data_IF_154563663480
#
_entry.id   IF_154563663480
#
_cell.length_a   1.000
_cell.length_b   1.000
_cell.length_c   1.000
_cell.angle_alpha   90.00
_cell.angle_beta   90.00
_cell.angle_gamma   90.00
#
_symmetry.space_group_name_H-M   'P 1'
#
loop_
_entity.id
_entity.type
_entity.pdbx_description
1 polymer ?
#
# COMPACT_ATOMS: atom_id res chain seq x y z
N UNK A 1 8.81 0.50 -0.33
CA UNK A 1 8.60 0.77 1.26
C UNK A 1 9.86 0.35 1.50
N UNK A 2 10.35 -0.56 2.13
CA UNK A 2 11.45 -0.39 2.99
C UNK A 2 12.73 0.41 2.33
N UNK A 3 13.19 -0.21 1.03
CA UNK A 3 13.93 0.81 0.17
C UNK A 3 13.81 2.70 0.36
N UNK A 4 12.39 2.75 0.39
CA UNK A 4 11.79 4.09 0.61
C UNK A 4 12.16 4.93 2.02
N UNK A 5 11.65 3.97 2.82
CA UNK A 5 12.03 4.41 4.52
C UNK A 5 13.61 4.80 4.69
N UNK A 6 14.17 4.08 4.56
CA UNK A 6 16.42 3.96 4.14
C UNK A 6 16.43 5.83 3.76
N UNK A 7 15.63 5.74 2.56
CA UNK A 7 16.12 7.06 1.85
C UNK A 7 16.08 8.30 2.63
N UNK A 8 14.81 8.01 4.12
CA UNK A 8 14.49 9.28 5.18
C UNK A 8 15.49 9.59 5.62
N UNK A 9 15.91 11.23 5.92
CA UNK A 9 17.09 11.41 6.61
C UNK A 9 16.28 11.78 8.39
N UNK A 10 14.84 12.32 8.26
CA UNK A 10 13.98 12.02 9.85
C UNK A 10 13.89 10.93 10.15
N UNK A 11 13.55 10.93 11.49
CA UNK A 11 13.71 9.39 11.97
C UNK A 11 12.06 8.83 12.20
N UNK A 12 11.57 10.22 12.49
CA UNK A 12 9.85 9.98 12.52
C UNK A 12 9.48 9.74 11.10
N UNK A 13 9.50 10.10 9.84
CA UNK A 13 9.12 9.69 8.33
C UNK A 13 9.61 8.88 8.72
N UNK A 14 11.00 8.22 8.80
CA UNK A 14 11.30 6.85 8.46
C UNK A 14 10.40 5.81 9.00
N UNK A 15 9.97 6.48 10.59
CA UNK A 15 9.46 5.04 11.60
C UNK A 15 8.15 4.73 11.00
N UNK A 16 7.12 5.93 10.56
CA UNK A 16 6.15 6.11 10.04
C UNK A 16 5.88 5.33 8.82
N UNK A 17 7.06 5.69 7.86
CA UNK A 17 6.81 4.54 6.44
C UNK A 17 7.12 3.18 7.27
N UNK A 18 8.13 2.72 7.61
CA UNK A 18 8.08 1.27 8.14
C UNK A 18 6.80 0.86 8.78
N UNK A 19 5.87 1.46 9.67
CA UNK A 19 4.59 1.05 9.80
C UNK A 19 3.91 0.96 8.36
N UNK A 20 3.97 2.11 7.86
CA UNK A 20 2.97 1.73 6.56
C UNK A 20 3.41 0.44 5.65
N UNK A 21 4.70 -0.02 5.90
CA UNK A 21 5.43 -0.98 5.19
C UNK A 21 5.22 -2.49 5.82
N UNK A 22 4.42 -2.19 7.49
CA UNK A 22 4.10 -3.49 7.67
C UNK A 22 2.63 -3.69 7.01
N UNK A 23 1.51 -3.03 7.30
CA UNK A 23 0.38 -2.97 6.54
C UNK A 23 0.31 -3.39 5.16
N UNK A 24 1.19 -3.11 4.01
CA UNK A 24 1.03 -3.82 3.31
C UNK A 24 1.41 -5.53 3.45
N UNK A 25 2.23 -5.66 4.01
CA UNK A 25 2.86 -7.39 4.52
C UNK A 25 1.42 -7.86 4.93
N UNK A 26 0.86 -7.20 5.43
CA UNK A 26 -1.01 -7.31 6.02
C UNK A 26 -1.78 -7.83 5.27
N UNK A 27 -1.98 -6.76 4.06
CA UNK A 27 -2.45 -7.04 3.03
C UNK A 27 -2.07 -8.19 2.02
N UNK A 28 -0.84 -8.25 2.33
CA UNK A 28 -0.76 -10.00 1.52
C UNK A 28 -0.74 -10.86 2.36
N UNK A 29 -0.62 -11.16 3.32
CA UNK A 29 -1.01 -12.30 4.63
C UNK A 29 -2.38 -12.52 4.44
N UNK A 30 -3.47 -11.36 4.30
CA UNK A 30 -4.88 -11.95 4.43
C UNK A 30 -5.35 -12.00 3.08
N UNK A 31 -4.83 -11.68 1.85
CA UNK A 31 -4.84 -12.56 0.80
C UNK A 31 -4.59 -13.77 0.55
N UNK A 32 -3.22 -14.03 1.06
CA UNK A 32 -3.05 -15.55 1.21
C UNK A 32 -3.70 -16.57 1.83
N UNK A 33 -4.10 -16.08 2.84
CA UNK A 33 -5.03 -17.15 3.82
C UNK A 33 -6.39 -17.18 2.81
N UNK A 34 -6.68 -16.80 2.54
CA UNK A 34 -7.97 -17.01 1.17
C UNK A 34 -7.45 -17.83 0.30
N UNK A 35 -6.44 -17.20 0.08
CA UNK A 35 -6.07 -18.41 -1.51
C UNK A 35 -5.44 -19.82 -1.58
N UNK A 36 -4.89 -19.89 0.17
CA UNK A 36 -4.49 -20.96 0.31
C UNK A 36 -5.42 -22.50 0.58
N UNK A 37 -6.70 -21.47 0.63
CA UNK A 37 -7.92 -22.53 0.35
C UNK A 37 -8.16 -22.96 -0.87
N UNK A 38 -7.72 -22.35 -1.80
CA UNK A 38 -7.77 -22.53 -3.20
C UNK A 38 -6.78 -22.82 -4.33
N UNK A 39 -5.18 -23.16 -4.04
CA UNK A 39 -4.22 -23.48 -4.86
C UNK A 39 -2.97 -22.30 -5.18
N UNK A 40 -2.11 -23.05 -4.68
CA UNK A 40 -0.42 -22.23 -5.32
C UNK A 40 0.43 -20.93 -5.08
N UNK A 41 1.73 -21.42 -5.28
CA UNK A 41 2.10 -19.58 -4.51
C UNK A 41 1.69 -18.66 -5.61
N UNK A 42 1.32 -17.15 -5.10
CA UNK A 42 0.88 -16.30 -5.68
C UNK A 42 2.31 -15.67 -6.36
N UNK A 43 2.30 -15.10 -7.74
CA UNK A 43 3.39 -14.19 -8.26
C UNK A 43 3.60 -12.89 -7.26
N UNK A 44 4.77 -12.78 -7.20
CA UNK A 44 5.48 -11.83 -6.66
C UNK A 44 5.90 -10.65 -7.47
N UNK A 45 4.69 -9.38 -7.27
CA UNK A 45 5.04 -8.29 -8.13
C UNK A 45 6.07 -7.75 -7.81
N UNK A 46 6.85 -7.52 -9.03
CA UNK A 46 8.62 -6.98 -8.81
C UNK A 46 8.25 -5.30 -9.39
N UNK A 47 7.62 -4.43 -8.40
CA UNK A 47 7.69 -3.20 -8.82
C UNK A 47 8.26 -1.96 -7.85
N UNK A 48 9.85 -1.60 -8.81
CA UNK A 48 10.91 -1.24 -8.20
C UNK A 48 10.50 0.14 -8.51
N UNK A 49 10.19 1.29 -6.74
CA UNK A 49 10.27 2.53 -6.77
C UNK A 49 10.97 3.50 -7.04
N UNK A 50 11.76 3.77 -8.43
CA UNK A 50 13.01 4.33 -8.93
C UNK A 50 12.81 5.63 -8.88
N UNK A 51 11.87 6.33 -8.14
CA UNK A 51 12.09 8.32 -8.10
C UNK A 51 13.27 8.85 -8.15
N UNK A 52 13.65 9.47 -8.74
CA UNK A 52 14.93 10.43 -8.66
C UNK A 52 15.20 11.41 -7.55
N UNK A 53 13.75 12.00 -6.97
CA UNK A 53 14.19 12.35 -5.53
C UNK A 53 13.01 11.59 -4.35
N UNK A 54 13.08 12.28 -2.85
CA UNK A 54 12.27 11.63 -2.17
C UNK A 54 10.93 11.51 -2.28
N UNK A 55 10.79 13.11 -2.59
CA UNK A 55 9.56 14.06 -2.42
C UNK A 55 8.35 13.02 -3.94
N UNK A 56 9.56 12.92 -5.02
CA UNK A 56 8.66 12.08 -6.31
C UNK A 56 8.82 11.06 -5.69
N UNK A 57 9.22 10.11 -5.23
CA UNK A 57 9.32 8.61 -4.57
C UNK A 57 7.99 8.72 -3.95
N UNK A 58 8.03 9.47 -3.07
CA UNK A 58 6.56 9.75 -2.08
C UNK A 58 5.39 9.51 -2.11
N UNK A 59 5.22 10.39 -3.51
CA UNK A 59 4.22 10.70 -4.62
C UNK A 59 3.57 9.46 -5.20
N UNK A 60 4.68 8.93 -5.79
CA UNK A 60 4.58 7.97 -6.54
C UNK A 60 4.15 6.59 -5.69
N UNK A 61 4.49 6.32 -4.50
CA UNK A 61 3.96 5.09 -3.90
C UNK A 61 2.61 5.47 -3.47
N UNK A 62 2.28 6.93 -3.23
CA UNK A 62 0.61 7.50 -2.53
C UNK A 62 -0.26 7.27 -3.91
N UNK A 63 0.05 7.04 -5.26
CA UNK A 63 -0.39 7.20 -6.36
C UNK A 63 -0.79 5.21 -6.81
N UNK A 64 0.63 4.91 -6.15
CA UNK A 64 0.36 3.35 -5.83
C UNK A 64 -0.61 2.77 -5.25
N UNK A 65 -0.49 3.09 -3.77
CA UNK A 65 -1.66 3.17 -3.13
C UNK A 65 -3.06 3.07 -3.09
N UNK A 66 -3.76 4.83 -4.31
CA UNK A 66 -4.70 4.41 -4.77
C UNK A 66 -4.85 3.86 -5.54
N UNK A 67 -4.16 3.32 -6.57
CA UNK A 67 -4.84 2.37 -7.79
C UNK A 67 -4.82 0.89 -6.88
N UNK A 68 -3.96 0.84 -5.92
CA UNK A 68 -4.43 -0.24 -5.42
C UNK A 68 -5.57 -0.23 -4.50
N UNK A 69 -6.18 0.73 -3.93
CA UNK A 69 -7.48 0.79 -3.26
C UNK A 69 -8.84 0.71 -4.29
N UNK A 70 -8.43 1.31 -5.38
CA UNK A 70 -9.23 0.70 -6.71
C UNK A 70 -9.41 -0.33 -7.17
N UNK A 71 -8.06 -1.32 -7.39
CA UNK A 71 -8.05 -2.38 -7.51
C UNK A 71 -9.31 -3.39 -6.27
N UNK A 72 -8.90 -2.95 -5.07
CA UNK A 72 -9.68 -3.45 -3.57
C UNK A 72 -11.06 -3.43 -3.98
N UNK A 73 -11.55 -2.24 -4.35
CA UNK A 73 -12.93 -2.13 -4.53
C UNK A 73 -13.59 -2.86 -5.48
N UNK A 74 -13.27 -3.14 -7.01
CA UNK A 74 -13.12 -3.74 -7.73
C UNK A 74 -13.28 -5.57 -7.38
N UNK A 75 -12.45 -6.27 -6.99
CA UNK A 75 -12.53 -7.49 -6.16
C UNK A 75 -13.34 -7.77 -4.82
N UNK A 76 -13.92 -6.30 -4.29
CA UNK A 76 -14.90 -6.23 -3.37
C UNK A 76 -15.82 -6.69 -3.41
N UNK A 77 -16.46 -6.34 -4.92
CA UNK A 77 -17.73 -6.15 -5.68
C UNK A 77 -17.74 -7.72 -6.33
N UNK A 78 -16.54 -7.92 -6.77
CA UNK A 78 -16.53 -9.27 -7.75
C UNK A 78 -17.28 -10.39 -6.64
N UNK A 79 -16.40 -10.22 -5.22
CA UNK A 79 -16.83 -11.07 -4.09
C UNK A 79 -18.03 -11.21 -3.91
N UNK A 80 -18.82 -9.90 -3.76
CA UNK A 80 -19.96 -9.70 -3.34
C UNK A 80 -20.85 -10.32 -4.43
N UNK A 81 -20.45 -9.98 -5.46
CA UNK A 81 -21.01 -10.95 -6.93
C UNK A 81 -21.05 -12.63 -6.82
N UNK A 82 -20.29 -13.37 -6.28
CA UNK A 82 -19.72 -14.62 -5.75
C UNK A 82 -20.60 -15.24 -4.77
N UNK A 83 -21.14 -14.22 -3.59
CA UNK A 83 -21.61 -14.32 -2.35
C UNK A 83 -20.04 -14.74 -1.64
N UNK A 84 -19.11 -15.03 -1.59
CA UNK A 84 -17.62 -14.70 -0.90
C UNK A 84 -17.56 -13.34 0.04
N UNK A 85 -18.57 -13.63 0.86
CA UNK A 85 -18.53 -12.06 1.47
C UNK A 85 -17.09 -12.01 2.58
N UNK A 86 -16.71 -13.10 2.55
CA UNK A 86 -15.36 -12.87 3.88
C UNK A 86 -14.40 -12.44 3.02
N UNK A 87 -13.87 -12.85 1.33
CA UNK A 87 -13.37 -12.19 1.00
C UNK A 87 -13.78 -10.72 0.41
N UNK A 88 -14.89 -10.66 0.10
CA UNK A 88 -15.35 -9.20 0.12
C UNK A 88 -14.88 -8.01 1.19
N UNK A 89 -15.08 -8.80 2.25
CA UNK A 89 -14.83 -7.70 3.54
C UNK A 89 -13.14 -7.61 3.95
N UNK A 90 -12.20 -8.72 3.41
CA UNK A 90 -10.70 -8.30 3.22
C UNK A 90 -10.40 -7.53 2.41
N UNK A 91 -10.87 -7.22 1.35
CA UNK A 91 -10.76 -6.23 -0.14
C UNK A 91 -11.30 -5.24 0.80
N UNK A 92 -12.27 -4.86 1.43
CA UNK A 92 -12.78 -3.75 1.77
C UNK A 92 -11.91 -2.97 3.20
N UNK A 93 -11.65 -4.11 3.94
CA UNK A 93 -10.25 -3.66 4.99
C UNK A 93 -8.84 -3.06 4.32
N UNK A 94 -8.75 -4.09 3.17
CA UNK A 94 -7.31 -3.61 2.56
C UNK A 94 -7.32 -2.05 1.65
N UNK A 95 -8.66 -2.05 1.04
CA UNK A 95 -9.06 -0.68 0.50
C UNK A 95 -9.02 0.52 1.81
N UNK A 96 -9.62 0.17 2.99
CA UNK A 96 -9.32 1.65 3.46
C UNK A 96 -8.10 1.89 4.02
N UNK A 97 -7.12 0.69 4.07
CA UNK A 97 -5.75 0.76 4.64
C UNK A 97 -4.65 0.96 3.83
N UNK A 98 -5.10 1.06 2.36
CA UNK A 98 -4.66 1.71 0.97
C UNK A 98 -4.67 3.19 1.12
N UNK A 99 -5.77 3.41 0.86
CA UNK A 99 -6.45 5.21 1.34
C UNK A 99 -5.95 5.84 2.15
N UNK A 100 -6.10 5.56 2.92
CA UNK A 100 -4.91 5.94 4.25
C UNK A 100 -3.89 6.15 4.41
N UNK A 101 -2.49 5.06 3.30
CA UNK A 101 -1.82 4.98 3.41
C UNK A 101 -1.13 6.08 2.31
N UNK A 102 -2.19 6.65 1.66
CA UNK A 102 -2.11 6.94 -0.09
C UNK A 102 -2.14 8.41 0.54
N UNK A 103 -3.04 9.08 1.37
CA UNK A 103 -3.04 9.99 2.05
C UNK A 103 -2.01 10.36 2.93
N UNK A 104 -1.33 9.65 3.83
CA UNK A 104 -0.49 9.85 4.68
C UNK A 104 1.11 10.12 3.75
N UNK A 105 1.23 9.36 2.55
CA UNK A 105 2.53 9.38 1.83
C UNK A 105 2.40 10.84 0.91
N UNK A 106 1.33 11.00 0.77
CA UNK A 106 1.42 12.87 -0.12
C UNK A 106 1.01 13.58 1.19
N UNK A 107 0.72 13.58 2.39
CA UNK A 107 1.64 14.62 3.54
C UNK A 107 2.81 14.41 3.53
N UNK A 108 3.64 13.58 3.83
CA UNK A 108 4.81 13.41 3.61
C UNK A 108 5.72 13.92 2.47
N UNK A 109 5.61 13.91 1.72
CA UNK A 109 5.95 13.97 0.35
C UNK A 109 5.69 15.84 0.33
N UNK A 110 4.34 15.95 0.71
CA UNK A 110 4.15 17.93 1.30
C UNK A 110 4.80 18.49 1.60
N UNK A 111 5.51 17.59 2.92
CA UNK A 111 6.59 18.32 4.52
C UNK A 111 7.97 18.35 3.38
N UNK A 112 8.19 17.92 2.89
CA UNK A 112 9.24 17.49 2.17
C UNK A 112 9.45 18.51 1.08
N UNK A 113 8.34 18.96 0.43
CA UNK A 113 8.95 19.77 -0.71
C UNK A 113 8.69 21.70 0.09
N UNK A 114 7.99 21.55 1.49
CA UNK A 114 8.00 22.89 2.32
C UNK A 114 9.31 23.42 3.04
N UNK A 115 10.05 22.22 3.02
CA UNK A 115 12.05 22.38 3.41
C UNK A 115 13.01 22.49 2.25
N UNK A 116 12.98 23.66 1.95
CA UNK A 116 14.02 24.38 0.86
C UNK A 116 14.58 25.27 2.21
N UNK A 117 15.83 25.72 2.26
CA UNK A 117 16.33 26.65 2.97
C UNK A 117 15.47 28.07 3.16
#
# INVERSE_FOLDING_TARGET
MTALAERLQDPRARARVMVLAAFCRAHASRLHARLATRRGPLPVATESHGGATIGVALKDEANFARRMADRYEVLAELARQHSDLQSAWVAELNRTEEQDRARELMMLAKGMAGGAP
#
